data_IF_861577398603
#
_entry.id   IF_861577398603
#
_cell.length_a   1.000
_cell.length_b   1.000
_cell.length_c   1.000
_cell.angle_alpha   90.00
_cell.angle_beta   90.00
_cell.angle_gamma   90.00
#
_symmetry.space_group_name_H-M   'P 1'
#
loop_
_entity.id
_entity.type
_entity.pdbx_description
1 polymer ?
#
# COMPACT_ATOMS: atom_id res chain seq x y z
N UNK A 1 18.70 -13.64 30.69
CA UNK A 1 18.36 -12.42 31.31
C UNK A 1 17.52 -12.30 30.55
N UNK A 2 16.09 -12.75 31.36
CA UNK A 2 14.94 -12.23 30.74
C UNK A 2 14.51 -10.73 30.65
N UNK A 3 14.93 -9.73 29.68
CA UNK A 3 14.25 -8.35 29.70
C UNK A 3 13.13 -8.40 29.92
N UNK A 4 12.34 -7.71 30.45
CA UNK A 4 10.40 -7.56 30.77
C UNK A 4 10.54 -6.68 30.15
N UNK A 5 9.09 -7.31 28.57
CA UNK A 5 8.95 -6.01 27.56
C UNK A 5 7.87 -5.09 28.44
N UNK A 6 7.96 -3.68 28.41
CA UNK A 6 7.75 -3.08 28.61
C UNK A 6 5.70 -3.46 28.46
N UNK A 7 4.93 -2.92 29.05
CA UNK A 7 3.27 -2.85 29.27
C UNK A 7 3.56 -1.93 27.44
N UNK A 8 4.39 -0.73 27.39
CA UNK A 8 4.20 0.00 26.10
C UNK A 8 4.93 -0.80 24.88
N UNK A 9 5.60 -1.58 25.15
CA UNK A 9 6.16 -2.91 23.90
C UNK A 9 4.83 -3.34 23.74
N UNK A 10 4.55 -4.19 24.83
CA UNK A 10 3.71 -5.37 24.29
C UNK A 10 2.36 -4.81 23.58
N UNK A 11 1.72 -3.47 23.64
CA UNK A 11 0.71 -3.16 23.29
C UNK A 11 1.20 -2.63 22.07
N UNK A 12 2.32 -2.13 21.64
CA UNK A 12 2.66 -2.27 20.13
C UNK A 12 2.61 -3.28 19.56
N UNK A 13 3.20 -4.07 19.92
CA UNK A 13 3.33 -5.50 19.28
C UNK A 13 2.15 -6.20 18.94
N UNK A 14 1.06 -6.23 19.81
CA UNK A 14 -0.25 -5.96 19.68
C UNK A 14 -1.19 -5.47 18.61
N UNK A 15 -0.46 -4.06 18.46
CA UNK A 15 -1.39 -3.12 17.39
C UNK A 15 -0.87 -3.59 16.16
N UNK A 16 0.56 -3.63 16.25
CA UNK A 16 1.32 -4.24 14.86
C UNK A 16 0.62 -5.96 14.41
N UNK A 17 0.75 -6.65 15.44
CA UNK A 17 -0.28 -8.04 14.66
C UNK A 17 -1.89 -7.33 14.38
N UNK A 18 -2.40 -7.49 15.11
CA UNK A 18 -3.81 -6.94 14.48
C UNK A 18 -4.08 -6.06 13.30
N UNK A 19 -2.96 -5.15 13.12
CA UNK A 19 -2.89 -4.41 11.99
C UNK A 19 -2.71 -5.58 10.69
N UNK A 20 -1.75 -6.56 10.89
CA UNK A 20 -1.00 -7.20 10.26
C UNK A 20 -2.25 -8.10 9.48
N UNK A 21 -3.08 -8.64 10.74
CA UNK A 21 -4.28 -9.23 10.27
C UNK A 21 -5.43 -9.14 10.15
N UNK A 22 -6.17 -7.39 10.28
CA UNK A 22 -6.40 -7.05 9.43
C UNK A 22 -6.61 -6.74 8.07
N UNK A 23 -5.20 -6.51 7.41
CA UNK A 23 -5.15 -5.85 6.11
C UNK A 23 -5.02 -7.62 5.26
N UNK A 24 -4.90 -9.08 6.06
CA UNK A 24 -5.07 -9.97 5.49
C UNK A 24 -6.67 -10.20 5.28
N UNK A 25 -6.85 -10.39 6.60
CA UNK A 25 -8.64 -10.17 6.52
C UNK A 25 -9.63 -9.22 5.60
N UNK A 26 -8.92 -7.84 5.41
CA UNK A 26 -9.64 -7.40 4.59
C UNK A 26 -9.10 -7.68 2.67
N UNK A 27 -7.94 -8.32 2.81
CA UNK A 27 -7.63 -8.50 1.25
C UNK A 27 -7.89 -9.86 1.05
N UNK A 28 -8.73 -10.72 1.86
CA UNK A 28 -9.06 -12.20 1.43
C UNK A 28 -10.69 -12.37 1.52
N UNK A 29 -11.41 -11.41 1.90
CA UNK A 29 -12.96 -11.04 2.22
C UNK A 29 -13.44 -9.85 1.43
N UNK A 30 -12.70 -8.51 1.55
CA UNK A 30 -13.37 -7.53 1.43
C UNK A 30 -13.79 -6.57 2.79
N UNK A 31 -13.55 -5.41 2.18
CA UNK A 31 -14.21 -4.46 3.64
C UNK A 31 -15.74 -4.96 4.08
N UNK A 32 -16.56 -5.58 3.31
CA UNK A 32 -18.13 -5.37 3.93
C UNK A 32 -18.01 -6.77 4.52
N UNK A 33 -16.70 -7.85 4.39
CA UNK A 33 -17.45 -9.24 5.09
C UNK A 33 -16.35 -9.45 6.00
N UNK A 34 -15.26 -8.42 6.38
CA UNK A 34 -14.49 -8.24 7.57
C UNK A 34 -15.67 -7.74 8.07
N UNK A 35 -15.12 -8.76 10.00
CA UNK A 35 -15.50 -8.15 10.73
C UNK A 35 -14.56 -7.92 11.97
N UNK A 36 -15.22 -7.12 13.15
CA UNK A 36 -14.07 -6.87 14.19
C UNK A 36 -13.64 -8.32 15.19
N UNK A 37 -14.94 -8.86 14.65
CA UNK A 37 -14.56 -10.37 15.21
C UNK A 37 -13.45 -11.16 14.67
N UNK A 38 -13.49 -11.26 13.24
CA UNK A 38 -12.70 -12.42 12.89
C UNK A 38 -11.41 -11.77 12.60
N UNK A 39 -11.16 -10.15 12.54
CA UNK A 39 -9.83 -9.80 12.62
C UNK A 39 -9.32 -10.39 14.56
N UNK A 40 -10.46 -9.87 15.28
CA UNK A 40 -9.81 -10.29 16.75
C UNK A 40 -9.35 -12.08 16.62
N UNK A 41 -10.19 -13.05 16.73
CA UNK A 41 -10.22 -14.31 16.41
C UNK A 41 -8.97 -14.81 15.70
N UNK A 42 -8.47 -14.49 14.27
CA UNK A 42 -7.24 -14.56 13.76
C UNK A 42 -5.82 -14.06 14.44
N UNK A 43 -6.26 -12.23 14.70
CA UNK A 43 -4.70 -11.95 15.91
C UNK A 43 -4.89 -12.78 17.10
N UNK A 44 -5.57 -13.58 17.69
CA UNK A 44 -5.46 -14.12 18.82
C UNK A 44 -5.97 -13.12 19.96
N UNK A 45 -6.94 -11.93 20.01
CA UNK A 45 -7.03 -11.60 20.76
C UNK A 45 -8.56 -10.85 21.58
N UNK A 46 -8.60 -10.14 22.25
CA UNK A 46 -10.26 -10.27 22.51
C UNK A 46 -10.76 -8.90 21.44
N UNK A 47 -12.55 -9.28 20.68
CA UNK A 47 -12.75 -7.86 20.37
C UNK A 47 -12.90 -7.23 20.56
N UNK A 48 -12.77 -7.16 21.75
CA UNK A 48 -13.29 -5.58 23.09
C UNK A 48 -11.59 -4.76 23.01
N UNK A 49 -10.55 -5.80 22.85
CA UNK A 49 -9.37 -4.96 22.71
C UNK A 49 -8.89 -4.60 21.41
N UNK A 50 -9.42 -4.91 20.28
CA UNK A 50 -9.90 -4.39 18.50
C UNK A 50 -10.06 -3.09 18.71
N UNK A 51 -11.37 -3.17 19.59
CA UNK A 51 -12.35 -1.87 19.33
C UNK A 51 -11.49 -0.96 20.49
N UNK A 52 -10.77 -1.54 21.24
CA UNK A 52 -10.00 0.27 22.07
C UNK A 52 -9.32 0.45 21.59
N UNK A 53 -8.96 -0.36 21.08
CA UNK A 53 -6.79 0.14 19.99
C UNK A 53 -7.54 1.12 19.17
N UNK A 54 -8.60 0.75 18.22
CA UNK A 54 -8.81 1.26 16.94
C UNK A 54 -10.57 1.66 16.98
N UNK A 55 -11.41 1.70 17.62
CA UNK A 55 -12.18 2.55 17.69
C UNK A 55 -13.47 1.85 17.08
N UNK A 56 -13.00 1.98 15.89
CA UNK A 56 -14.02 1.10 14.86
C UNK A 56 -13.93 0.60 14.03
N UNK A 57 -14.36 -0.12 12.93
CA UNK A 57 -13.84 -1.21 11.68
C UNK A 57 -13.54 -0.02 10.51
N UNK A 58 -13.83 0.59 10.46
CA UNK A 58 -13.55 1.99 9.48
C UNK A 58 -11.92 2.19 9.97
N UNK A 59 -11.89 3.09 11.11
CA UNK A 59 -10.27 2.97 11.61
C UNK A 59 -9.25 1.86 11.40
N UNK A 60 -10.06 1.09 12.15
CA UNK A 60 -9.18 -0.06 11.61
C UNK A 60 -8.40 -0.37 10.39
N UNK A 61 -10.10 -0.26 9.50
CA UNK A 61 -8.87 -0.53 8.16
C UNK A 61 -8.48 0.37 7.75
N UNK A 62 -8.82 2.10 8.13
CA UNK A 62 -7.73 3.18 7.53
C UNK A 62 -6.25 3.10 7.86
N UNK A 63 -6.04 2.64 8.96
CA UNK A 63 -4.71 2.26 10.09
C UNK A 63 -4.12 0.86 9.13
N UNK A 64 -4.85 -0.34 8.65
CA UNK A 64 -4.66 -1.37 8.55
C UNK A 64 -3.82 -0.88 6.58
N UNK A 65 -4.20 -0.21 6.14
CA UNK A 65 -4.24 0.60 4.85
C UNK A 65 -2.78 1.36 4.54
N UNK A 66 -3.23 2.08 6.03
CA UNK A 66 -1.94 3.18 5.98
C UNK A 66 -0.36 2.52 5.77
N UNK A 67 0.07 2.99 4.57
CA UNK A 67 1.28 3.12 4.39
C UNK A 67 2.48 4.37 5.30
N UNK A 68 2.82 3.33 6.07
CA UNK A 68 3.87 4.78 6.71
C UNK A 68 4.63 5.66 5.92
N UNK A 69 4.31 7.20 5.99
CA UNK A 69 4.68 8.39 4.84
C UNK A 69 6.33 8.33 5.47
N UNK A 70 6.67 7.73 6.73
CA UNK A 70 8.18 8.41 7.05
C UNK A 70 9.36 8.34 6.54
N UNK A 71 9.53 7.58 5.16
CA UNK A 71 10.91 8.00 4.50
C UNK A 71 10.60 8.72 3.28
N UNK A 72 11.43 9.74 3.90
CA UNK A 72 11.34 10.92 2.69
C UNK A 72 12.25 10.59 1.23
N UNK A 73 11.38 10.42 0.23
CA UNK A 73 11.85 10.02 -0.88
C UNK A 73 12.90 10.52 -1.65
N UNK A 74 13.97 9.78 -2.46
CA UNK A 74 15.38 10.43 -2.68
C UNK A 74 14.61 11.55 -4.01
N UNK A 75 15.47 12.23 -3.66
CA UNK A 75 15.77 13.41 -4.62
C UNK A 75 16.45 13.53 -5.44
N UNK A 76 17.68 12.52 -5.23
CA UNK A 76 18.51 12.23 -7.06
C UNK A 76 17.62 11.07 -7.96
N UNK A 77 17.52 11.34 -9.02
CA UNK A 77 16.55 10.46 -10.23
C UNK A 77 16.90 9.26 -10.50
N UNK A 78 17.93 8.78 -10.35
CA UNK A 78 18.40 7.20 -10.70
C UNK A 78 18.11 6.73 -9.39
N UNK A 79 18.19 7.35 -7.90
CA UNK A 79 17.93 6.49 -6.82
C UNK A 79 16.08 6.49 -6.87
N UNK A 80 15.31 7.82 -7.37
CA UNK A 80 14.06 7.37 -7.19
C UNK A 80 13.37 6.17 -8.30
N UNK A 81 14.14 6.63 -9.37
CA UNK A 81 13.57 5.21 -10.54
C UNK A 81 13.91 3.80 -9.75
N UNK A 82 15.17 3.41 -8.73
CA UNK A 82 15.26 2.46 -8.09
C UNK A 82 14.18 1.84 -7.50
N UNK A 83 14.30 2.75 -6.60
CA UNK A 83 13.19 2.50 -5.69
C UNK A 83 11.87 2.33 -6.13
N UNK A 84 11.07 3.20 -7.31
CA UNK A 84 10.07 3.18 -8.14
C UNK A 84 9.92 1.31 -8.39
N UNK A 85 11.16 0.91 -9.30
CA UNK A 85 11.45 -0.03 -9.93
C UNK A 85 11.01 -1.35 -8.97
N UNK A 86 11.81 -1.09 -7.67
CA UNK A 86 11.92 -2.10 -6.42
C UNK A 86 10.26 -2.01 -6.09
N UNK A 87 9.91 -1.17 -5.80
CA UNK A 87 8.57 -0.86 -5.06
C UNK A 87 7.51 -2.03 -5.89
N UNK A 88 7.40 -1.73 -7.32
CA UNK A 88 6.87 -2.73 -8.48
C UNK A 88 6.87 -3.78 -8.35
N UNK A 89 8.32 -4.22 -8.58
CA UNK A 89 9.02 -5.77 -8.30
C UNK A 89 8.71 -6.44 -7.47
N UNK A 90 8.58 -5.61 -6.19
CA UNK A 90 7.91 -6.62 -4.77
C UNK A 90 6.49 -6.80 -4.62
N UNK A 91 5.67 -5.72 -5.59
CA UNK A 91 4.31 -5.82 -5.27
C UNK A 91 3.91 -6.79 -6.83
N UNK A 92 4.97 -7.02 -7.12
CA UNK A 92 5.13 -8.29 -8.71
C UNK A 92 5.45 -9.81 -8.06
N UNK A 93 5.70 -9.75 -7.32
CA UNK A 93 6.89 -11.11 -6.69
C UNK A 93 5.75 -11.33 -5.67
N UNK A 94 4.86 -10.62 -4.39
CA UNK A 94 4.03 -11.32 -3.79
C UNK A 94 2.87 -12.17 -4.64
N UNK A 95 2.35 -13.08 -3.81
CA UNK A 95 1.22 -13.81 -4.10
C UNK A 95 0.63 -12.34 -4.27
N UNK A 96 -0.37 -12.32 -4.38
CA UNK A 96 -1.29 -11.00 -4.71
C UNK A 96 -3.04 -11.66 -3.40
N UNK A 97 -2.65 -11.95 -2.65
CA UNK A 97 -3.83 -12.10 -1.10
C UNK A 97 -4.34 -10.89 -1.20
N UNK A 98 -3.64 -9.61 -0.54
CA UNK A 98 -3.55 -8.86 0.28
C UNK A 98 -4.32 -7.26 -0.50
N UNK A 99 -4.16 -7.12 -1.78
CA UNK A 99 -4.52 -6.35 -2.72
C UNK A 99 -5.76 -5.96 -3.37
N UNK A 100 -5.62 -7.11 -3.53
CA UNK A 100 -7.30 -7.39 -4.84
C UNK A 100 -8.56 -7.34 -4.02
N UNK A 101 -9.13 -7.52 -2.75
CA UNK A 101 -10.15 -7.01 -2.11
C UNK A 101 -9.94 -6.20 -1.51
N UNK A 102 -8.92 -5.12 -1.42
CA UNK A 102 -9.01 -3.71 -0.92
C UNK A 102 -9.02 -3.01 -2.01
N UNK A 103 -8.66 -3.17 -3.65
CA UNK A 103 -9.14 -2.88 -4.69
C UNK A 103 -10.33 -2.75 -5.23
N UNK A 104 -11.06 -4.12 -5.12
CA UNK A 104 -12.50 -4.51 -5.04
C UNK A 104 -13.73 -3.88 -4.38
N UNK A 105 -13.03 -3.47 -2.92
CA UNK A 105 -13.80 -2.80 -2.10
C UNK A 105 -13.51 -1.46 -2.29
N UNK A 106 -12.82 -0.71 -2.82
CA UNK A 106 -12.29 0.87 -3.01
C UNK A 106 -13.07 1.12 -4.31
N UNK A 107 -13.79 -0.04 -5.32
CA UNK A 107 -15.01 0.33 -6.62
C UNK A 107 -16.22 0.08 -5.81
N UNK A 108 -16.40 -0.25 -4.54
CA UNK A 108 -17.68 -0.38 -4.44
C UNK A 108 -18.47 0.49 -3.23
N UNK A 109 -17.39 0.92 -2.34
CA UNK A 109 -17.41 1.75 -1.32
C UNK A 109 -16.81 2.85 -1.07
N UNK A 110 -17.84 4.32 -1.36
CA UNK A 110 -17.50 5.60 -1.13
C UNK A 110 -16.70 5.90 -0.25
N UNK A 111 -16.43 5.29 1.28
CA UNK A 111 -15.66 5.76 2.17
C UNK A 111 -14.10 4.98 2.15
N UNK A 112 -14.12 4.12 1.56
CA UNK A 112 -12.77 3.10 1.37
C UNK A 112 -13.01 4.08 -0.58
N UNK A 113 -12.94 4.13 -1.27
CA UNK A 113 -12.81 5.45 -1.71
C UNK A 113 -12.18 6.59 -1.43
N UNK A 114 -12.47 7.34 -0.93
CA UNK A 114 -12.21 8.44 0.07
C UNK A 114 -10.33 8.47 1.02
N UNK A 115 -10.96 7.30 1.56
CA UNK A 115 -9.43 7.03 1.86
C UNK A 115 -8.19 6.71 1.18
N UNK A 116 -8.53 5.69 -0.07
CA UNK A 116 -7.52 5.51 -1.11
C UNK A 116 -7.75 6.98 -1.47
N UNK A 117 -8.08 8.09 -1.98
CA UNK A 117 -7.74 9.07 -2.43
C UNK A 117 -7.16 9.81 -1.55
N UNK A 118 -6.82 9.91 -0.44
CA UNK A 118 -6.43 10.81 0.71
C UNK A 118 -4.92 10.05 1.02
N UNK A 119 -4.94 8.24 0.58
CA UNK A 119 -3.94 8.13 0.95
C UNK A 119 -2.56 8.64 -0.13
N UNK A 120 -3.53 8.67 -1.79
CA UNK A 120 -3.16 8.54 -3.14
C UNK A 120 -2.44 9.92 -2.99
N UNK A 121 -3.28 11.14 -2.48
CA UNK A 121 -2.75 12.85 -2.57
C UNK A 121 -1.69 12.98 -1.46
N UNK A 122 -1.31 12.46 -0.26
CA UNK A 122 -0.21 12.62 0.79
C UNK A 122 1.09 11.75 -0.53
N UNK A 123 1.02 10.45 -1.03
CA UNK A 123 1.88 9.75 -2.64
C UNK A 123 2.40 11.15 -3.28
N UNK A 124 1.11 11.63 -3.45
CA UNK A 124 1.48 12.72 -4.83
C UNK A 124 2.55 13.65 -4.02
N UNK A 125 1.82 14.17 -3.13
CA UNK A 125 2.60 15.37 -2.39
C UNK A 125 4.21 15.15 -2.14
N UNK A 126 4.38 13.83 -2.20
CA UNK A 126 5.63 12.94 -1.82
C UNK A 126 6.59 13.31 -2.91
N UNK A 127 6.11 12.41 -3.54
CA UNK A 127 6.69 12.04 -5.67
C UNK A 127 7.02 13.66 -6.14
N UNK A 128 5.98 15.02 -5.79
CA UNK A 128 6.15 16.29 -6.18
C UNK A 128 7.34 16.97 -5.67
N UNK A 129 6.98 16.74 -4.24
CA UNK A 129 8.05 17.54 -3.27
C UNK A 129 9.93 17.01 -3.59
N UNK A 130 9.72 15.44 -4.01
CA UNK A 130 11.10 14.86 -4.41
C UNK A 130 11.58 15.36 -5.35
N UNK A 131 10.54 15.67 -6.25
CA UNK A 131 11.17 16.36 -8.04
C UNK A 131 10.24 17.70 -8.08
N UNK A 132 10.58 18.64 -7.36
CA UNK A 132 10.05 20.41 -7.90
C UNK A 132 10.05 20.18 -9.13
N UNK A 133 9.33 20.97 -9.97
CA UNK A 133 9.04 21.92 -11.39
C UNK A 133 7.43 22.01 -11.69
N UNK A 134 7.16 22.54 -12.80
CA UNK A 134 5.68 23.00 -13.38
C UNK A 134 5.49 22.05 -13.62
N UNK A 135 5.22 20.76 -13.90
CA UNK A 135 4.52 19.37 -14.00
C UNK A 135 5.19 18.83 -12.84
N UNK A 136 5.30 18.93 -11.67
CA UNK A 136 5.82 18.05 -10.55
C UNK A 136 4.57 17.41 -10.23
N UNK A 137 3.37 17.45 -9.97
CA UNK A 137 1.89 16.84 -9.73
C UNK A 137 1.49 15.49 -10.75
N UNK A 138 2.34 16.38 -11.65
CA UNK A 138 1.70 15.63 -13.22
C UNK A 138 2.34 14.18 -13.24
N UNK A 139 3.64 14.63 -13.28
CA UNK A 139 4.49 13.29 -12.85
C UNK A 139 4.40 12.32 -12.22
N UNK A 140 4.11 12.81 -11.11
CA UNK A 140 3.71 12.44 -9.70
C UNK A 140 2.98 11.09 -9.94
N UNK A 141 1.82 12.02 -10.68
CA UNK A 141 0.03 11.25 -11.19
C UNK A 141 0.25 10.04 -11.63
N UNK A 142 1.57 10.19 -12.69
CA UNK A 142 1.58 9.37 -14.27
C UNK A 142 2.29 8.39 -13.09
N UNK A 143 3.46 8.14 -12.53
CA UNK A 143 3.95 7.53 -11.73
C UNK A 143 3.18 6.53 -10.71
N UNK A 144 1.89 7.63 -9.61
CA UNK A 144 0.86 6.46 -9.17
C UNK A 144 -0.11 5.52 -10.23
N UNK A 145 -0.21 5.92 -11.32
CA UNK A 145 -1.06 5.54 -12.59
C UNK A 145 -0.22 4.14 -13.21
N UNK A 146 0.73 4.62 -13.29
CA UNK A 146 1.64 3.05 -13.79
C UNK A 146 1.92 2.52 -12.34
N UNK A 147 2.05 2.33 -11.57
CA UNK A 147 2.51 1.52 -9.98
C UNK A 147 0.74 0.80 -10.16
N UNK A 148 -0.72 1.56 -9.85
CA UNK A 148 -1.66 1.39 -9.83
C UNK A 148 -2.24 0.26 -10.92
N UNK A 149 -2.05 0.86 -12.08
CA UNK A 149 -2.43 0.15 -13.72
C UNK A 149 -1.77 -1.33 -13.64
N UNK A 150 -0.36 -1.13 -13.56
CA UNK A 150 0.34 -2.46 -13.59
C UNK A 150 -0.34 -3.42 -12.38
N UNK A 151 -0.46 -3.22 -11.24
CA UNK A 151 -0.89 -3.92 -10.07
C UNK A 151 -2.52 -4.49 -10.57
N UNK A 152 -3.21 -3.93 -11.27
CA UNK A 152 -4.30 -4.12 -10.82
C UNK A 152 -4.71 -4.84 -12.25
N UNK A 153 -3.84 -4.61 -13.51
CA UNK A 153 -4.13 -5.56 -14.67
C UNK A 153 -3.61 -6.82 -14.40
N UNK A 154 -2.56 -6.64 -13.06
CA UNK A 154 -1.94 -8.54 -13.07
C UNK A 154 -3.00 -8.99 -12.72
N UNK A 155 -2.92 -8.58 -11.14
CA UNK A 155 -3.63 -9.07 -10.09
C UNK A 155 -5.00 -9.53 -10.47
N UNK A 156 -5.53 -7.98 -10.77
CA UNK A 156 -7.37 -7.88 -10.59
C UNK A 156 -8.29 -8.73 -11.75
N UNK A 157 -7.36 -8.11 -12.96
CA UNK A 157 -8.03 -8.65 -14.32
C UNK A 157 -6.92 -9.39 -14.93
N UNK A 158 -6.02 -10.13 -14.43
CA UNK A 158 -5.41 -11.22 -14.23
C UNK A 158 -4.95 -11.53 -15.60
N UNK A 159 -4.45 -9.99 -16.37
CA UNK A 159 -3.87 -10.43 -18.21
C UNK A 159 -2.61 -11.40 -18.50
N UNK A 160 -3.18 -11.80 -19.25
CA UNK A 160 -2.53 -13.41 -19.50
C UNK A 160 -0.90 -12.75 -19.19
N UNK A 161 -0.62 -11.66 -20.24
CA UNK A 161 0.93 -11.34 -20.89
C UNK A 161 1.49 -10.78 -19.56
N UNK A 162 0.87 -10.12 -18.61
CA UNK A 162 1.35 -9.77 -17.39
C UNK A 162 1.35 -10.48 -15.83
N UNK A 163 0.30 -11.38 -16.44
CA UNK A 163 0.42 -12.71 -15.12
C UNK A 163 1.62 -13.56 -15.67
N UNK A 164 1.89 -13.79 -16.54
CA UNK A 164 2.94 -14.88 -16.95
C UNK A 164 4.60 -14.38 -17.19
N UNK A 165 4.57 -12.31 -17.29
CA UNK A 165 6.29 -12.16 -17.31
C UNK A 165 6.36 -12.17 -15.96
N UNK A 166 7.87 -12.44 -15.74
CA UNK A 166 8.65 -12.20 -14.24
C UNK A 166 8.78 -10.91 -13.90
N UNK A 167 8.81 -10.41 -13.01
CA UNK A 167 9.13 -8.79 -12.41
C UNK A 167 10.17 -8.77 -12.88
N UNK A 168 11.00 -9.16 -13.26
CA UNK A 168 12.11 -8.29 -14.00
C UNK A 168 11.93 -7.59 -15.26
N UNK A 169 11.12 -8.56 -16.06
CA UNK A 169 10.41 -8.13 -17.52
C UNK A 169 10.02 -6.85 -17.30
N UNK A 170 9.08 -6.96 -16.22
CA UNK A 170 7.79 -5.68 -16.69
C UNK A 170 8.90 -5.02 -15.89
N UNK A 171 9.85 -4.74 -14.89
CA UNK A 171 10.32 -3.58 -14.27
C UNK A 171 11.52 -3.07 -15.31
N UNK A 172 12.17 -3.80 -16.20
CA UNK A 172 12.90 -3.49 -16.82
C UNK A 172 12.29 -2.42 -18.54
N UNK A 173 10.94 -3.64 -19.10
CA UNK A 173 10.41 -2.57 -19.63
C UNK A 173 9.76 -0.98 -19.27
N UNK A 174 9.80 -0.78 -17.73
CA UNK A 174 9.11 0.24 -17.29
C UNK A 174 10.05 1.37 -16.82
N UNK A 175 11.41 0.93 -16.68
CA UNK A 175 12.78 1.72 -16.29
C UNK A 175 12.84 3.02 -17.03
N UNK A 176 12.63 2.97 -18.49
CA UNK A 176 13.01 4.28 -19.39
C UNK A 176 11.37 4.85 -18.93
N UNK A 177 10.36 4.65 -18.69
CA UNK A 177 9.17 5.44 -18.47
C UNK A 177 9.49 6.15 -17.19
N UNK A 178 10.07 5.52 -15.99
CA UNK A 178 10.10 6.33 -15.07
C UNK A 178 11.40 6.80 -14.73
N UNK A 179 12.76 6.34 -15.74
CA UNK A 179 13.50 7.62 -16.30
C UNK A 179 12.72 9.07 -16.59
N UNK A 180 12.22 8.77 -17.53
CA UNK A 180 11.26 9.85 -18.26
C UNK A 180 11.20 10.95 -17.29
N UNK A 181 10.18 10.36 -15.96
CA UNK A 181 9.11 11.04 -14.94
C UNK A 181 9.82 11.46 -14.12
N UNK A 182 10.98 11.21 -13.44
CA UNK A 182 11.84 10.95 -12.72
C UNK A 182 13.05 12.22 -12.83
N UNK A 183 13.23 12.44 -14.32
CA UNK A 183 14.43 13.30 -14.65
C UNK A 183 13.29 14.54 -15.26
N UNK A 184 13.85 15.71 -14.07
CA UNK A 184 13.05 16.93 -14.60
C UNK A 184 14.00 17.55 -16.09
N UNK A 185 13.28 17.85 -16.90
CA UNK A 185 13.70 18.90 -17.61
C UNK A 185 14.10 20.26 -17.38
N UNK A 186 14.99 20.66 -16.91
CA UNK A 186 14.94 22.19 -16.83
C UNK A 186 14.78 22.94 -17.52
#
# INVERSE_FOLDING_TARGET
MNERISRAERRRQTETRILATARQNFAEVGYDRTTIRAVAAAAHVDPALVMQYFGSKEALFRQAVHVPADETLPTDPEKLTELLLSIIGVKLGEPSTASLPLLRSMFTHPEATEQMRASLARQLEQFAAARPGDDAELRASLIVSILLGVTITRNLIELDQLRDATPDQITNLLRPCFQALTNSRA
#
